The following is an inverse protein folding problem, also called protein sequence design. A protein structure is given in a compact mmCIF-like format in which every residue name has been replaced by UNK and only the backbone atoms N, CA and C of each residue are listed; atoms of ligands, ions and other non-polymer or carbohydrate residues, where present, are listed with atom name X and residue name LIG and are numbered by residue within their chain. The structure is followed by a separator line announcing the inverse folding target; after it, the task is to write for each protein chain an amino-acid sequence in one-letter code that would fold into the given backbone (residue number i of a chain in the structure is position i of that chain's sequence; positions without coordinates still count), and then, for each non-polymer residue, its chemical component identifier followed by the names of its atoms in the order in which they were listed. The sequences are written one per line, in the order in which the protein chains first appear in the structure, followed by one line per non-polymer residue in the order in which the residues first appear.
data_IF_263290820468
#
_entry.id   IF_263290820468
#
_cell.length_a   1.000
_cell.length_b   1.000
_cell.length_c   1.000
_cell.angle_alpha   90.00
_cell.angle_beta   90.00
_cell.angle_gamma   90.00
#
_symmetry.space_group_name_H-M   'P 1'
#
loop_
_entity.id
_entity.type
_entity.pdbx_description
1 polymer ?
#
# COMPACT_ATOMS: atom_id res chain seq x y z
N UNK A 1 8.09 -24.42 -5.61
CA UNK A 1 9.68 -24.19 -5.18
C UNK A 1 9.26 -25.22 -3.79
N UNK A 2 8.86 -24.41 -2.69
CA UNK A 2 8.15 -25.54 -1.52
C UNK A 2 8.32 -26.54 -1.88
N UNK A 3 6.94 -27.29 -2.78
CA UNK A 3 6.52 -28.64 -2.75
C UNK A 3 7.36 -29.41 -3.52
N UNK A 4 8.25 -28.46 -4.33
CA UNK A 4 9.63 -29.60 -4.79
C UNK A 4 10.89 -29.89 -4.11
N UNK A 5 10.82 -28.80 -2.70
CA UNK A 5 12.27 -28.92 -2.47
C UNK A 5 12.07 -30.17 -1.50
N UNK A 6 13.81 -30.70 -1.10
CA UNK A 6 14.18 -32.20 -0.75
C UNK A 6 14.75 -31.38 0.35
N UNK A 7 15.49 -30.85 0.30
CA UNK A 7 16.44 -30.25 0.84
C UNK A 7 16.09 -29.89 2.38
N UNK A 8 16.24 -30.30 3.67
CA UNK A 8 15.48 -29.60 4.78
C UNK A 8 17.11 -29.04 5.62
N UNK A 9 16.26 -28.29 6.68
CA UNK A 9 17.63 -28.44 7.68
C UNK A 9 17.19 -29.14 8.51
N UNK A 10 18.53 -29.11 9.80
CA UNK A 10 18.66 -30.47 10.71
C UNK A 10 17.71 -30.14 11.85
N UNK A 11 17.16 -28.48 11.76
CA UNK A 11 16.16 -28.30 13.00
C UNK A 11 15.35 -28.04 12.39
N UNK A 12 14.79 -28.38 10.95
CA UNK A 12 13.70 -28.75 10.78
C UNK A 12 12.68 -29.82 11.64
N UNK A 13 11.55 -30.01 11.09
CA UNK A 13 10.11 -30.66 11.71
C UNK A 13 9.86 -31.70 11.03
N UNK A 14 10.23 -31.55 10.36
CA UNK A 14 9.69 -32.78 8.73
C UNK A 14 10.95 -32.86 7.89
N UNK A 15 10.23 -34.54 7.52
CA UNK A 15 11.78 -35.11 6.71
C UNK A 15 11.62 -34.42 4.88
N UNK A 16 10.27 -33.31 4.83
CA UNK A 16 10.10 -32.39 3.56
C UNK A 16 9.43 -30.92 4.06
N UNK A 17 9.80 -30.22 3.61
CA UNK A 17 9.72 -29.10 3.52
C UNK A 17 8.49 -28.58 3.55
N UNK A 18 7.45 -29.19 2.61
CA UNK A 18 6.01 -29.26 2.21
C UNK A 18 5.42 -30.13 3.42
N UNK A 19 5.87 -30.24 4.67
CA UNK A 19 5.08 -30.61 5.72
C UNK A 19 5.24 -30.31 7.13
N UNK A 20 6.55 -29.70 7.05
CA UNK A 20 7.59 -28.68 8.08
C UNK A 20 6.32 -27.45 8.74
N UNK A 21 6.17 -27.42 10.03
CA UNK A 21 5.13 -26.78 10.66
C UNK A 21 5.41 -25.50 10.26
N UNK A 22 6.81 -25.20 10.90
CA UNK A 22 6.96 -23.63 10.48
C UNK A 22 7.06 -22.69 8.90
N UNK A 23 7.44 -24.09 8.05
CA UNK A 23 7.50 -23.98 6.68
C UNK A 23 5.66 -23.17 6.09
N UNK A 24 5.03 -24.16 7.22
CA UNK A 24 3.59 -24.02 6.55
C UNK A 24 2.66 -23.19 6.84
N UNK A 25 3.25 -22.77 8.37
CA UNK A 25 2.43 -21.11 8.51
C UNK A 25 3.52 -20.29 8.28
N UNK A 26 4.45 -19.88 7.59
CA UNK A 26 4.69 -18.73 6.91
C UNK A 26 4.16 -18.77 5.17
N UNK A 27 3.66 -19.66 4.96
CA UNK A 27 3.12 -19.71 3.38
C UNK A 27 1.47 -19.40 4.17
N UNK A 28 0.74 -20.18 4.93
CA UNK A 28 -0.44 -19.79 5.33
C UNK A 28 -0.75 -18.11 5.38
N UNK A 29 0.45 -17.49 6.28
CA UNK A 29 0.47 -16.24 6.45
C UNK A 29 0.51 -15.55 5.12
N UNK A 30 1.30 -15.84 3.61
CA UNK A 30 1.69 -15.20 2.69
C UNK A 30 0.44 -15.25 1.92
N UNK A 31 -0.55 -16.23 2.07
CA UNK A 31 -1.48 -16.80 1.15
C UNK A 31 -2.52 -15.49 1.95
N UNK A 32 -3.18 -15.62 3.63
CA UNK A 32 -3.84 -14.87 3.93
C UNK A 32 -3.42 -13.04 3.95
N UNK A 33 -2.24 -12.94 3.59
CA UNK A 33 -1.80 -11.46 3.27
C UNK A 33 -2.21 -11.68 1.87
N UNK A 34 -2.31 -11.93 0.90
CA UNK A 34 -2.38 -11.94 -0.64
C UNK A 34 -3.94 -11.44 -0.38
N UNK A 35 -4.70 -12.77 0.18
CA UNK A 35 -6.33 -12.35 0.13
C UNK A 35 -6.82 -11.16 0.74
N UNK A 36 -6.50 -10.46 1.83
CA UNK A 36 -6.76 -9.40 2.27
C UNK A 36 -6.42 -8.11 1.27
N UNK A 37 -4.94 -8.43 0.65
CA UNK A 37 -4.91 -7.43 -0.43
C UNK A 37 -5.41 -7.35 -1.33
N UNK A 38 -6.16 -8.50 -2.13
CA UNK A 38 -6.78 -8.70 -2.99
C UNK A 38 -8.34 -7.74 -2.38
N UNK A 39 -8.99 -8.43 -1.65
CA UNK A 39 -9.66 -8.11 -1.20
C UNK A 39 -10.16 -6.19 -0.89
N UNK A 40 -9.44 -5.91 -0.52
CA UNK A 40 -9.00 -4.60 -0.70
C UNK A 40 -8.87 -3.62 -1.75
N UNK A 41 -8.03 -4.15 -2.35
CA UNK A 41 -7.94 -3.91 -3.72
C UNK A 41 -9.42 -3.94 -4.96
N UNK A 42 -10.54 -4.98 -4.28
CA UNK A 42 -11.39 -5.06 -4.99
C UNK A 42 -12.13 -3.78 -4.56
N UNK A 43 -12.35 -3.60 -3.10
CA UNK A 43 -13.51 -2.48 -1.97
C UNK A 43 -12.49 -0.84 -2.80
N UNK A 44 -11.58 -0.76 -2.59
CA UNK A 44 -11.25 0.39 -3.49
C UNK A 44 -11.29 0.57 -4.92
N UNK A 45 -11.86 -0.07 -6.01
CA UNK A 45 -11.92 -0.53 -7.48
C UNK A 45 -13.50 -0.12 -7.38
N UNK A 46 -14.48 -0.85 -6.43
CA UNK A 46 -15.53 -0.46 -6.43
C UNK A 46 -16.02 1.05 -6.29
N UNK A 47 -15.16 1.87 -5.19
CA UNK A 47 -15.47 3.11 -4.72
C UNK A 47 -14.91 4.10 -5.85
N UNK A 48 -13.46 3.71 -6.69
CA UNK A 48 -13.35 4.62 -8.05
C UNK A 48 -14.54 4.36 -9.06
N UNK A 49 -15.04 3.35 -9.01
CA UNK A 49 -16.27 3.11 -10.27
C UNK A 49 -17.23 4.35 -9.74
N UNK A 50 -17.74 4.12 -8.50
CA UNK A 50 -18.86 5.21 -7.54
C UNK A 50 -18.51 6.17 -8.22
N UNK A 51 -17.25 6.61 -7.47
CA UNK A 51 -16.82 7.98 -8.04
C UNK A 51 -16.84 8.19 -9.72
N UNK A 52 -16.68 7.47 -10.53
CA UNK A 52 -16.73 7.72 -12.16
C UNK A 52 -18.07 8.26 -12.51
N UNK A 53 -19.29 7.29 -11.98
CA UNK A 53 -20.43 6.96 -12.00
C UNK A 53 -21.18 7.99 -12.09
N UNK A 54 -20.95 8.56 -10.91
CA UNK A 54 -21.56 9.60 -10.12
C UNK A 54 -21.26 11.10 -11.08
N UNK A 55 -20.20 11.21 -11.95
CA UNK A 55 -20.05 12.11 -12.61
C UNK A 55 -20.88 12.41 -13.90
N UNK A 56 -21.74 11.00 -14.24
CA UNK A 56 -22.65 11.67 -14.83
C UNK A 56 -24.14 11.67 -14.03
N UNK A 57 -24.18 11.87 -13.10
CA UNK A 57 -25.69 12.21 -12.34
C UNK A 57 -25.42 13.61 -12.26
N UNK A 58 -26.87 14.01 -12.37
CA UNK A 58 -26.78 15.79 -12.11
C UNK A 58 -26.93 16.48 -11.09
N UNK A 59 -25.82 15.65 -10.19
CA UNK A 59 -25.96 16.00 -8.68
C UNK A 59 -24.30 16.62 -8.57
N UNK A 60 -23.97 18.06 -8.60
CA UNK A 60 -22.57 18.03 -8.09
C UNK A 60 -22.05 17.32 -6.44
N UNK A 61 -22.74 17.78 -5.98
CA UNK A 61 -22.79 17.20 -4.18
C UNK A 61 -22.74 15.44 -4.28
N UNK A 62 -23.42 14.90 -5.15
CA UNK A 62 -23.24 13.20 -4.76
C UNK A 62 -21.71 13.21 -5.68
N UNK A 63 -21.26 13.84 -6.54
CA UNK A 63 -20.40 13.62 -7.52
C UNK A 63 -18.93 13.86 -5.98
N UNK A 64 -19.20 15.00 -5.61
CA UNK A 64 -17.80 15.67 -4.80
C UNK A 64 -18.41 14.54 -3.55
N UNK A 65 -19.39 14.02 -2.92
CA UNK A 65 -18.97 12.96 -2.02
C UNK A 65 -18.45 11.97 -2.41
N UNK A 66 -18.50 11.31 -3.80
CA UNK A 66 -18.23 9.94 -4.08
C UNK A 66 -16.92 10.04 -4.46
N UNK A 67 -16.12 11.37 -5.04
CA UNK A 67 -14.75 11.34 -4.63
C UNK A 67 -14.12 11.33 -3.65
N UNK A 68 -14.42 12.11 -2.80
CA UNK A 68 -14.36 12.35 -1.39
C UNK A 68 -13.61 10.85 -0.61
N UNK A 69 -14.99 10.30 -0.92
CA UNK A 69 -15.12 8.17 -0.68
C UNK A 69 -13.96 7.95 -1.45
N UNK A 70 -13.82 8.15 -2.36
CA UNK A 70 -13.15 7.33 -2.97
C UNK A 70 -11.08 7.56 -3.31
N UNK A 71 -11.09 8.64 -2.88
CA UNK A 71 -9.52 9.49 -2.13
C UNK A 71 -9.29 8.63 -0.89
N UNK A 72 -10.32 8.68 -0.34
CA UNK A 72 -10.17 8.17 1.40
C UNK A 72 -9.48 6.67 1.13
N UNK A 73 -10.86 6.27 0.71
CA UNK A 73 -10.31 4.45 0.63
C UNK A 73 -9.18 4.22 -0.36
N UNK A 74 -8.88 4.95 -0.91
CA UNK A 74 -7.67 4.70 -2.07
C UNK A 74 -6.38 4.73 -1.14
N UNK A 75 -6.88 5.83 -0.13
CA UNK A 75 -5.41 6.35 0.51
C UNK A 75 -5.47 5.13 1.46
N UNK A 76 -6.76 4.45 2.25
CA UNK A 76 -6.17 3.40 3.10
C UNK A 76 -5.54 2.31 2.79
N UNK A 77 -6.36 2.00 1.53
CA UNK A 77 -6.02 0.95 0.98
C UNK A 77 -4.98 0.91 0.26
N UNK A 78 -4.28 1.91 0.31
CA UNK A 78 -2.93 2.05 -0.80
C UNK A 78 -1.85 1.63 1.21
N UNK A 79 -2.04 2.56 2.13
CA UNK A 79 -1.28 1.81 3.10
C UNK A 79 -0.91 1.03 3.93
N UNK A 80 -2.50 -0.14 3.36
CA UNK A 80 -2.72 -1.28 4.29
C UNK A 80 -2.07 -2.27 3.60
N UNK A 81 -2.29 -1.80 1.99
CA UNK A 81 -2.05 -3.18 1.41
C UNK A 81 -0.38 -3.23 0.89
N UNK A 82 0.34 -1.58 0.98
CA UNK A 82 1.83 -1.60 1.02
C UNK A 82 2.81 -2.44 1.94
N UNK A 83 1.81 -2.30 3.17
CA UNK A 83 2.41 -2.91 4.56
C UNK A 83 2.25 -4.50 4.41
N UNK A 84 1.03 -4.63 3.62
CA UNK A 84 1.15 -6.54 3.67
C UNK A 84 1.81 -7.27 2.39
N UNK A 85 2.02 -6.31 1.44
CA UNK A 85 2.55 -7.06 0.28
C UNK A 85 4.66 -6.87 0.75
N UNK A 86 4.96 -5.61 1.25
CA UNK A 86 5.58 -5.96 1.32
C UNK A 86 6.49 -6.96 2.54
N UNK A 87 5.22 -7.23 3.72
CA UNK A 87 5.49 -8.24 4.64
C UNK A 87 5.64 -9.59 3.86
N UNK A 88 4.54 -10.02 3.42
CA UNK A 88 4.68 -10.90 2.39
C UNK A 88 5.74 -11.46 1.59
N UNK A 89 6.19 -10.49 0.78
CA UNK A 89 7.18 -10.44 -0.48
C UNK A 89 8.90 -10.27 0.91
N UNK A 90 9.01 -10.31 1.75
CA UNK A 90 10.32 -10.26 2.63
C UNK A 90 10.20 -11.45 3.55
N UNK A 91 8.78 -11.97 4.20
CA UNK A 91 8.81 -13.32 5.22
C UNK A 91 8.76 -14.62 4.18
N UNK A 92 8.29 -14.26 2.71
CA UNK A 92 8.63 -15.53 1.61
C UNK A 92 9.89 -16.50 1.72
N UNK A 93 10.98 -15.34 2.09
CA UNK A 93 12.15 -15.93 2.13
C UNK A 93 12.44 -16.79 3.73
N UNK A 94 11.91 -16.85 4.43
CA UNK A 94 11.81 -17.89 5.27
C UNK A 94 11.17 -19.26 5.12
N UNK A 95 10.67 -19.25 4.32
CA UNK A 95 9.77 -20.15 3.93
C UNK A 95 10.55 -20.91 2.70
N UNK A 96 11.38 -20.36 2.33
CA UNK A 96 12.26 -20.59 0.48
C UNK A 96 13.68 -20.56 0.94
N UNK A 97 14.21 -20.46 1.76
CA UNK A 97 15.63 -20.17 2.28
C UNK A 97 16.18 -19.29 1.34
N UNK A 98 17.74 -19.30 1.44
CA UNK A 98 18.51 -18.22 0.97
C UNK A 98 19.11 -18.47 -0.22
N UNK A 99 18.91 -19.84 -0.95
CA UNK A 99 18.82 -20.33 -2.14
C UNK A 99 17.65 -19.75 -3.30
N UNK A 100 16.55 -19.10 -2.65
CA UNK A 100 15.85 -18.72 -3.21
C UNK A 100 16.07 -16.70 -3.95
N UNK A 101 17.08 -16.50 -3.47
CA UNK A 101 17.19 -14.93 -3.66
C UNK A 101 18.55 -15.03 -4.74
N UNK A 102 18.90 -16.14 -5.66
CA UNK A 102 19.65 -16.12 -6.65
C UNK A 102 19.34 -15.17 -7.72
N UNK A 103 20.09 -14.83 -8.38
CA UNK A 103 20.14 -14.07 -9.37
C UNK A 103 18.93 -14.88 -10.98
N UNK A 104 18.98 -16.21 -10.35
CA UNK A 104 18.43 -17.07 -11.65
C UNK A 104 16.92 -16.99 -11.42
N UNK A 105 16.57 -16.81 -10.23
CA UNK A 105 15.33 -17.29 -9.52
C UNK A 105 14.67 -15.94 -9.62
N UNK A 106 15.42 -14.93 -9.58
CA UNK A 106 14.74 -13.14 -8.91
C UNK A 106 13.48 -12.92 -8.21
N UNK A 107 13.16 -13.93 -7.53
CA UNK A 107 12.40 -13.95 -6.56
C UNK A 107 12.61 -12.76 -5.73
N UNK A 108 13.87 -12.12 -5.60
CA UNK A 108 13.66 -10.59 -4.65
C UNK A 108 12.90 -9.37 -5.20
N UNK A 109 12.74 -9.47 -6.79
CA UNK A 109 12.63 -8.75 -7.54
C UNK A 109 10.80 -8.34 -7.13
N UNK A 110 10.29 -9.04 -6.66
CA UNK A 110 8.82 -8.47 -5.88
C UNK A 110 8.70 -7.57 -5.28
N UNK A 111 9.78 -7.91 -4.05
CA UNK A 111 10.16 -6.98 -3.07
C UNK A 111 10.44 -5.99 -3.32
N UNK A 112 11.32 -6.03 -3.85
CA UNK A 112 11.74 -4.44 -4.87
C UNK A 112 10.69 -3.75 -5.65
N UNK A 113 10.33 -4.02 -6.40
CA UNK A 113 8.84 -3.83 -7.15
C UNK A 113 7.81 -3.13 -5.81
N UNK A 114 7.02 -3.62 -5.24
CA UNK A 114 6.25 -3.22 -4.00
C UNK A 114 7.00 -2.36 -3.14
N UNK A 115 7.74 -2.20 -3.09
CA UNK A 115 8.68 -1.18 -2.36
C UNK A 115 8.71 0.13 -3.34
N UNK A 116 9.69 0.17 -4.29
CA UNK A 116 9.41 0.97 -4.87
C UNK A 116 8.11 1.78 -5.38
N UNK A 117 7.09 0.67 -5.89
CA UNK A 117 5.84 1.50 -5.94
C UNK A 117 4.95 2.12 -4.62
N UNK A 118 5.42 1.51 -4.03
CA UNK A 118 4.94 2.01 -2.28
C UNK A 118 5.81 3.68 -1.73
N UNK A 119 6.88 3.58 -2.37
CA UNK A 119 8.09 4.52 -2.04
C UNK A 119 7.25 5.91 -2.97
N UNK A 120 6.65 5.66 -4.18
CA UNK A 120 6.51 6.60 -5.32
C UNK A 120 5.53 7.54 -4.75
N UNK A 121 4.98 7.67 -3.94
CA UNK A 121 3.50 8.61 -2.83
C UNK A 121 4.07 7.75 -2.06
N UNK A 122 4.87 8.61 -0.96
CA UNK A 122 5.32 8.15 0.31
C UNK A 122 4.19 8.31 1.48
N UNK A 123 4.39 6.66 1.99
CA UNK A 123 2.66 6.66 2.50
C UNK A 123 2.45 7.22 3.83
N UNK A 124 4.01 7.96 4.58
CA UNK A 124 3.70 8.71 5.47
C UNK A 124 2.81 9.95 5.34
N UNK A 125 2.77 10.52 4.24
CA UNK A 125 1.55 11.33 4.16
C UNK A 125 0.00 11.40 3.42
N UNK A 126 -0.23 10.08 3.38
CA UNK A 126 -1.07 9.63 3.09
C UNK A 126 -2.01 9.22 4.66
N UNK A 127 -1.10 8.76 5.21
CA UNK A 127 -1.32 8.46 7.04
C UNK A 127 -1.80 9.56 7.35
N UNK A 128 -0.63 10.70 7.37
CA UNK A 128 -0.98 12.24 7.76
C UNK A 128 -2.46 12.32 6.98
N UNK A 129 -2.80 12.21 5.90
CA UNK A 129 -3.77 12.89 5.26
C UNK A 129 -4.97 12.46 5.77
N UNK A 130 -4.89 10.91 5.95
CA UNK A 130 -6.42 10.26 6.45
C UNK A 130 -6.51 10.79 7.99
N UNK A 131 -5.62 10.77 8.99
CA UNK A 131 -5.40 10.98 10.54
C UNK A 131 -5.81 12.58 10.51
N UNK A 132 -5.45 13.32 9.61
CA UNK A 132 -6.27 15.23 9.35
C UNK A 132 -7.83 14.53 9.01
N UNK A 133 -8.36 13.93 8.29
CA UNK A 133 -9.43 13.94 7.76
C UNK A 133 -10.22 13.29 8.97
N UNK A 134 -10.10 12.40 9.91
CA UNK A 134 -10.81 11.41 11.23
C UNK A 134 -10.79 12.64 11.94
N UNK A 135 -9.83 13.26 12.56
CA UNK A 135 -9.75 14.02 13.52
C UNK A 135 -10.17 15.13 13.25
N UNK A 136 -9.74 15.88 12.37
CA UNK A 136 -9.98 17.81 12.00
C UNK A 136 -11.04 17.83 10.81
N UNK A 137 -11.41 16.83 9.97
CA UNK A 137 -12.36 16.37 8.64
C UNK A 137 -11.21 17.93 7.81
N UNK A 138 -10.48 17.73 7.65
CA UNK A 138 -9.43 18.25 7.05
C UNK A 138 -10.08 17.50 5.93
N UNK A 139 -9.87 18.52 4.44
CA UNK A 139 -10.17 17.95 2.84
C UNK A 139 -8.89 17.10 2.47
N UNK A 140 -9.31 15.67 1.84
CA UNK A 140 -8.09 15.34 1.68
C UNK A 140 -7.46 16.25 0.06
N UNK A 141 -5.96 15.40 -0.36
CA UNK A 141 -5.74 16.11 -1.36
C UNK A 141 -6.06 15.20 -3.00
N UNK A 142 -6.89 15.95 -3.46
CA UNK A 142 -7.16 15.46 -4.79
C UNK A 142 -5.74 15.26 -5.81
N UNK A 143 -5.06 16.35 -5.61
CA UNK A 143 -4.05 16.31 -6.78
C UNK A 143 -2.32 16.44 -5.51
N UNK A 144 -1.30 15.42 -6.00
CA UNK A 144 -0.22 15.24 -5.38
C UNK A 144 0.71 15.90 -6.33
N UNK A 145 1.99 16.86 -6.26
CA UNK A 145 2.53 17.77 -6.57
C UNK A 145 3.98 17.35 -6.02
N UNK A 146 4.98 16.67 -7.20
CA UNK A 146 6.20 16.90 -6.64
C UNK A 146 6.79 18.11 -6.73
N UNK A 147 7.50 18.66 -5.76
CA UNK A 147 8.50 19.91 -6.15
C UNK A 147 7.68 20.79 -5.93
N UNK A 148 6.50 21.15 -5.77
CA UNK A 148 5.86 22.37 -5.12
C UNK A 148 6.58 23.50 -4.08
N UNK A 149 7.01 24.17 -4.51
CA UNK A 149 7.83 25.09 -2.88
C UNK A 149 6.82 25.64 -2.36
N UNK A 150 6.53 25.68 -1.33
CA UNK A 150 5.70 25.92 -0.25
C UNK A 150 5.24 27.49 -1.05
N UNK A 151 3.88 28.00 -1.40
CA UNK A 151 3.64 29.32 -1.45
C UNK A 151 4.01 30.41 -0.28
N UNK A 152 5.12 31.05 -0.86
CA UNK A 152 5.78 32.17 0.29
C UNK A 152 4.51 33.30 0.66
N UNK A 153 4.09 33.02 2.01
CA UNK A 153 2.64 33.65 2.36
C UNK A 153 3.14 35.27 2.16
N UNK A 154 3.01 35.73 1.00
CA UNK A 154 2.45 37.52 0.43
C UNK A 154 1.63 38.31 1.98
N UNK A 155 1.92 38.26 2.51
CA UNK A 155 0.85 39.02 3.44
C UNK A 155 1.95 39.72 4.48
N UNK A 156 3.63 39.98 4.30
CA UNK A 156 4.35 40.79 5.24
C UNK A 156 4.77 41.92 4.18
N UNK A 157 4.29 42.40 3.41
CA UNK A 157 5.07 43.99 2.82
C UNK A 157 3.79 45.14 2.33
N UNK A 158 2.62 45.06 3.59
CA UNK A 158 1.77 46.75 3.25
C UNK A 158 1.78 47.41 4.61
N UNK A 159 3.03 46.80 5.50
CA UNK A 159 3.15 48.11 7.14
C UNK A 159 4.36 48.70 6.94
N UNK A 160 4.62 49.61 6.00
CA UNK A 160 6.30 50.66 5.61
C UNK A 160 6.09 51.51 4.54
N UNK A 161 4.94 52.11 4.57
CA UNK A 161 4.98 53.37 3.95
C UNK A 161 3.78 54.14 4.52
N UNK A 162 3.80 54.88 5.62
CA UNK A 162 3.64 55.94 6.49
C UNK A 162 3.85 56.16 7.64
N UNK A 163 5.18 57.09 7.20
CA UNK A 163 5.63 57.57 8.75
C UNK A 163 6.50 59.04 8.08
#
# INVERSE_FOLDING_TARGET
EVRERKRIFSHGNADLARHDAQVLQVIGQASANAYASEAITQKVAESLQQAYLSHFESSEVLEHQANVAAELESAQGQVVVSKLVLDLTSNLFNALSASASSRAKQLDRFWRNARTVSSHNPLIYKEKAIGDWEVNGADLPFVWQIGASPVADTQTQNHAKSA
#
